data_IF_513478174223
#
_entry.id   IF_513478174223
#
_cell.length_a   1.000
_cell.length_b   1.000
_cell.length_c   1.000
_cell.angle_alpha   90.00
_cell.angle_beta   90.00
_cell.angle_gamma   90.00
#
_symmetry.space_group_name_H-M   'P 1'
#
loop_
_entity.id
_entity.type
_entity.pdbx_description
1 polymer ?
#
# COMPACT_ATOMS: atom_id res chain seq x y z
N UNK A 1 5.99 1.63 39.37
CA UNK A 1 4.73 1.07 39.20
C UNK A 1 4.15 2.46 38.49
N UNK A 2 3.23 1.93 37.33
CA UNK A 2 2.57 3.42 36.88
C UNK A 2 1.00 2.82 37.12
N UNK A 3 0.48 4.16 37.95
CA UNK A 3 -1.34 4.07 37.74
C UNK A 3 -1.75 4.12 36.75
N UNK A 4 -2.87 3.56 36.51
CA UNK A 4 -4.16 3.73 35.28
C UNK A 4 -4.85 4.23 35.78
N UNK A 5 -4.87 5.93 35.69
CA UNK A 5 -5.59 6.69 36.07
C UNK A 5 -7.50 6.43 35.13
N UNK A 6 -8.54 6.13 36.06
CA UNK A 6 -9.97 5.61 35.65
C UNK A 6 -10.81 7.06 35.33
N UNK A 7 -11.40 7.18 34.20
CA UNK A 7 -12.33 8.36 34.26
C UNK A 7 -13.45 9.12 34.82
N UNK A 8 -13.52 8.56 35.97
CA UNK A 8 -13.88 9.19 37.67
C UNK A 8 -13.29 9.69 38.36
N UNK A 9 -12.10 9.78 38.34
CA UNK A 9 -10.95 10.35 39.20
C UNK A 9 -10.35 11.93 38.78
N UNK A 10 -10.71 12.81 39.25
CA UNK A 10 -10.39 14.29 39.07
C UNK A 10 -8.94 14.70 39.04
N UNK A 11 -8.35 15.02 37.95
CA UNK A 11 -6.77 14.86 37.30
C UNK A 11 -6.56 16.60 38.01
N UNK A 12 -5.69 17.31 38.49
CA UNK A 12 -5.21 18.03 38.77
C UNK A 12 -4.06 18.63 37.75
N UNK A 13 -4.46 19.61 36.93
CA UNK A 13 -3.35 19.54 35.21
C UNK A 13 -2.41 20.36 35.72
N UNK A 14 -2.19 20.79 36.91
CA UNK A 14 -0.73 21.25 37.85
C UNK A 14 0.54 21.00 37.79
N UNK A 15 -0.17 19.22 37.73
CA UNK A 15 0.58 17.91 38.57
C UNK A 15 1.44 16.89 37.71
N UNK A 16 0.51 17.03 36.11
CA UNK A 16 0.64 16.38 35.13
C UNK A 16 1.68 16.64 33.76
N UNK A 17 2.37 16.41 33.59
CA UNK A 17 3.44 16.16 32.09
C UNK A 17 2.65 15.14 30.99
N UNK A 18 2.45 15.95 30.25
CA UNK A 18 2.01 15.48 28.74
C UNK A 18 3.63 15.47 28.45
N UNK A 19 3.68 14.41 27.69
CA UNK A 19 5.06 14.01 27.00
C UNK A 19 3.60 13.73 25.38
N UNK A 20 4.06 14.54 24.70
CA UNK A 20 2.80 14.50 23.27
C UNK A 20 4.20 14.12 21.80
N UNK A 21 4.25 13.20 21.53
CA UNK A 21 4.75 13.28 19.90
C UNK A 21 3.53 13.49 19.09
N UNK A 22 3.97 14.83 18.18
CA UNK A 22 3.73 14.78 17.41
C UNK A 22 3.80 14.44 16.36
N UNK A 23 3.08 13.73 15.59
CA UNK A 23 3.54 13.07 13.81
C UNK A 23 2.81 14.09 12.87
N UNK A 24 3.83 14.65 12.16
CA UNK A 24 3.17 15.88 11.34
C UNK A 24 2.51 14.74 9.79
N UNK A 25 1.46 14.96 9.84
CA UNK A 25 0.63 14.06 8.65
C UNK A 25 0.83 15.21 7.20
N UNK A 26 1.94 14.50 6.65
CA UNK A 26 2.36 14.73 5.40
C UNK A 26 0.83 14.84 4.11
N UNK A 27 0.54 15.79 3.95
CA UNK A 27 -0.64 16.13 2.84
C UNK A 27 0.21 15.78 1.28
N UNK A 28 0.25 14.38 0.52
CA UNK A 28 0.70 14.91 -1.03
C UNK A 28 0.02 14.56 -1.52
N UNK A 29 -0.78 15.25 -2.52
CA UNK A 29 -1.79 14.65 -3.11
C UNK A 29 -0.83 13.92 -4.79
N UNK A 30 0.24 13.38 -4.22
CA UNK A 30 0.52 12.35 -5.70
C UNK A 30 0.42 12.05 -6.41
N UNK A 31 0.75 11.73 -7.62
CA UNK A 31 0.54 9.95 -8.04
C UNK A 31 1.27 9.03 -6.64
N UNK A 32 0.51 8.25 -6.93
CA UNK A 32 1.18 7.38 -6.01
C UNK A 32 2.25 6.68 -6.12
N UNK A 33 3.52 6.68 -5.17
CA UNK A 33 4.64 6.05 -5.36
C UNK A 33 4.35 4.69 -5.72
N UNK A 34 4.81 4.35 -6.85
CA UNK A 34 5.35 2.85 -6.96
C UNK A 34 6.41 2.81 -5.81
N UNK A 35 6.33 1.24 -5.19
CA UNK A 35 8.01 1.34 -4.61
C UNK A 35 9.01 1.29 -5.60
N UNK A 36 10.15 2.17 -5.46
CA UNK A 36 11.20 1.59 -6.69
C UNK A 36 11.80 0.10 -6.22
N UNK A 37 10.95 -0.21 -7.35
CA UNK A 37 11.05 -1.45 -7.56
C UNK A 37 11.52 -1.48 -8.83
N UNK A 38 12.69 -2.76 -8.97
CA UNK A 38 13.03 -3.22 -10.65
C UNK A 38 11.49 -3.34 -11.50
N UNK A 39 11.10 -3.77 -10.85
CA UNK A 39 9.42 -4.47 -11.91
C UNK A 39 8.82 -3.15 -12.59
N UNK A 40 9.43 -1.72 -12.03
CA UNK A 40 8.80 -0.18 -12.50
C UNK A 40 8.52 -1.06 -14.29
N UNK A 41 8.02 -0.20 -14.82
CA UNK A 41 7.60 -0.34 -16.42
C UNK A 41 8.09 1.31 -16.84
N UNK A 42 9.06 1.87 -15.88
CA UNK A 42 9.51 3.29 -16.44
C UNK A 42 11.03 3.17 -16.01
N UNK A 43 11.45 2.18 -15.62
CA UNK A 43 12.83 1.30 -15.64
C UNK A 43 13.24 0.29 -16.63
N UNK A 44 14.24 0.29 -17.83
CA UNK A 44 14.19 -0.75 -18.27
C UNK A 44 15.30 -1.32 -17.52
N UNK A 45 15.27 -2.67 -16.92
CA UNK A 45 16.43 -3.84 -16.81
C UNK A 45 17.64 -4.15 -17.36
N UNK A 46 18.83 -3.60 -16.78
CA UNK A 46 20.16 -4.11 -17.41
C UNK A 46 19.93 -5.74 -17.18
N UNK A 47 20.20 -6.68 -17.98
CA UNK A 47 20.36 -7.94 -17.84
C UNK A 47 22.16 -8.12 -18.38
N UNK A 48 22.90 -8.48 -17.65
CA UNK A 48 24.16 -8.65 -18.12
C UNK A 48 24.66 -9.47 -17.19
N UNK A 49 25.77 -10.30 -17.02
CA UNK A 49 26.86 -11.18 -16.36
C UNK A 49 28.30 -10.67 -16.43
N UNK A 50 28.29 -9.41 -16.67
CA UNK A 50 30.08 -8.26 -16.60
C UNK A 50 29.58 -7.29 -15.83
N UNK A 51 30.99 -6.89 -15.82
CA UNK A 51 30.89 -5.90 -14.71
C UNK A 51 30.50 -3.98 -14.97
N UNK A 52 29.88 -4.53 -16.44
CA UNK A 52 29.83 -3.18 -17.13
C UNK A 52 28.28 -2.34 -17.21
N UNK A 53 27.42 -3.26 -15.82
CA UNK A 53 26.43 -2.69 -15.85
C UNK A 53 26.27 -1.02 -16.15
N UNK A 54 26.85 -0.38 -15.86
CA UNK A 54 26.89 1.26 -15.90
C UNK A 54 26.98 1.61 -17.29
N UNK A 55 27.89 1.40 -18.10
CA UNK A 55 27.60 1.61 -19.43
C UNK A 55 26.65 1.16 -19.74
N UNK A 56 26.63 -0.13 -19.75
CA UNK A 56 25.22 -1.09 -20.52
C UNK A 56 24.18 0.41 -20.37
N UNK A 57 23.48 0.92 -19.19
CA UNK A 57 22.86 1.66 -18.40
C UNK A 57 22.62 2.62 -19.10
N UNK A 58 24.14 3.44 -19.30
CA UNK A 58 24.32 4.68 -20.33
C UNK A 58 23.62 4.76 -21.49
N UNK A 59 24.40 3.56 -22.21
CA UNK A 59 23.71 2.99 -23.88
C UNK A 59 22.44 2.77 -24.23
N UNK A 60 21.80 2.05 -22.98
CA UNK A 60 20.15 2.29 -23.12
C UNK A 60 19.89 3.35 -22.66
N UNK A 61 20.08 3.87 -21.62
CA UNK A 61 19.35 5.20 -21.77
C UNK A 61 19.33 6.29 -22.72
N UNK A 62 20.64 6.21 -23.48
CA UNK A 62 20.90 6.96 -24.73
C UNK A 62 20.45 6.35 -26.36
N UNK A 63 19.68 5.31 -25.75
CA UNK A 63 18.82 4.38 -26.98
C UNK A 63 17.59 5.00 -26.83
N UNK A 64 16.71 4.64 -25.62
CA UNK A 64 15.70 5.27 -25.28
C UNK A 64 15.02 6.55 -25.07
N UNK A 65 16.09 7.73 -25.04
CA UNK A 65 15.62 8.93 -25.53
C UNK A 65 15.51 9.28 -26.73
N UNK A 66 16.58 8.69 -27.40
CA UNK A 66 16.86 8.69 -29.21
C UNK A 66 17.78 9.29 -29.58
N UNK A 67 18.83 10.00 -28.61
CA UNK A 67 20.41 10.36 -28.32
C UNK A 67 20.93 9.66 -29.28
N UNK A 68 21.19 8.43 -29.89
CA UNK A 68 22.05 7.84 -30.43
C UNK A 68 21.35 7.83 -32.58
N UNK A 69 21.35 8.90 -32.47
CA UNK A 69 21.39 9.19 -34.09
C UNK A 69 21.47 8.60 -35.37
N UNK A 70 22.92 7.86 -34.88
CA UNK A 70 23.13 7.10 -36.22
C UNK A 70 22.71 5.63 -36.25
N UNK A 71 21.65 5.56 -35.69
CA UNK A 71 21.02 4.22 -35.42
C UNK A 71 19.21 4.56 -36.01
N UNK A 72 19.23 2.94 -36.36
CA UNK A 72 17.63 2.82 -36.82
C UNK A 72 16.57 2.84 -35.44
N UNK A 73 15.28 2.92 -35.83
CA UNK A 73 14.49 2.27 -34.53
C UNK A 73 14.71 0.96 -34.41
N UNK A 74 15.17 0.48 -35.13
CA UNK A 74 15.06 -1.36 -34.99
C UNK A 74 16.53 -1.28 -34.52
N UNK A 75 17.62 -1.05 -34.55
CA UNK A 75 18.55 -0.80 -33.79
C UNK A 75 18.74 -0.86 -32.27
N UNK A 76 17.81 0.82 -32.03
CA UNK A 76 17.51 1.34 -31.22
C UNK A 76 16.80 0.26 -30.21
N UNK A 77 16.14 -0.60 -30.54
CA UNK A 77 14.94 -1.13 -30.10
C UNK A 77 15.96 -2.33 -29.41
N UNK A 78 16.67 -3.22 -30.32
CA UNK A 78 17.68 -4.40 -29.79
C UNK A 78 18.82 -3.49 -28.84
N UNK A 79 19.09 -2.53 -28.89
CA UNK A 79 19.80 -2.05 -27.69
C UNK A 79 19.14 -1.52 -26.61
N UNK A 80 17.59 -1.14 -26.55
CA UNK A 80 16.77 -1.36 -25.27
C UNK A 80 16.51 -2.95 -24.86
N UNK A 81 16.45 -3.54 -25.53
CA UNK A 81 16.06 -5.25 -25.25
C UNK A 81 17.58 -5.92 -24.97
N UNK A 82 18.62 -5.65 -24.64
CA UNK A 82 19.78 -6.02 -23.98
C UNK A 82 20.46 -6.89 -25.02
N UNK A 83 20.10 -6.70 -26.37
CA UNK A 83 20.90 -7.75 -27.17
C UNK A 83 22.19 -7.50 -27.84
N UNK A 84 23.25 -8.12 -27.87
CA UNK A 84 24.52 -8.04 -28.17
C UNK A 84 24.88 -6.75 -28.56
N UNK A 85 23.99 -6.01 -29.13
CA UNK A 85 24.97 -4.39 -29.58
C UNK A 85 24.50 -3.94 -28.74
N UNK A 86 23.92 -3.88 -27.83
CA UNK A 86 23.89 -3.59 -26.43
C UNK A 86 25.59 -3.62 -25.53
N UNK A 87 26.43 -4.18 -25.39
CA UNK A 87 27.43 -5.14 -25.24
C UNK A 87 28.43 -4.37 -25.64
N UNK A 88 28.47 -4.65 -26.83
CA UNK A 88 29.65 -3.69 -27.86
C UNK A 88 29.92 -2.04 -28.13
N UNK A 89 28.43 -1.65 -27.87
CA UNK A 89 28.33 0.02 -27.23
C UNK A 89 29.06 0.25 -26.13
N UNK A 90 28.52 -0.62 -24.99
CA UNK A 90 28.92 -0.11 -23.78
C UNK A 90 31.09 -0.68 -23.56
N UNK A 91 31.24 -1.07 -24.61
CA UNK A 91 32.46 -1.79 -24.65
C UNK A 91 33.07 -0.84 -25.59
N UNK A 92 32.66 -0.03 -26.46
CA UNK A 92 33.26 0.79 -27.41
C UNK A 92 32.99 2.40 -26.51
N UNK A 93 31.98 2.50 -25.27
CA UNK A 93 31.89 3.65 -24.55
C UNK A 93 33.21 3.31 -23.34
N UNK A 94 33.91 2.28 -23.10
CA UNK A 94 35.06 2.10 -22.23
C UNK A 94 35.79 2.57 -23.00
N UNK A 95 36.11 1.93 -24.06
CA UNK A 95 37.56 2.19 -25.09
C UNK A 95 37.74 3.61 -25.21
N UNK A 96 36.51 4.63 -25.91
CA UNK A 96 36.95 6.21 -26.33
C UNK A 96 36.81 6.92 -24.96
N UNK A 97 36.16 6.37 -23.74
CA UNK A 97 36.00 7.27 -22.68
C UNK A 97 37.56 7.04 -21.99
N UNK A 98 38.28 6.16 -22.89
CA UNK A 98 39.80 5.67 -21.84
C UNK A 98 39.11 5.28 -20.32
N UNK A 99 37.92 4.59 -20.28
CA UNK A 99 37.61 4.15 -18.80
C UNK A 99 38.06 2.95 -19.02
N UNK A 100 39.36 2.24 -18.08
CA UNK A 100 39.84 0.72 -18.21
C UNK A 100 37.88 -0.22 -17.13
N UNK A 101 37.65 -1.28 -18.15
CA UNK A 101 37.06 -2.38 -17.65
C UNK A 101 37.52 -2.93 -16.18
N UNK A 102 37.08 -2.85 -15.34
CA UNK A 102 37.30 -3.14 -13.92
C UNK A 102 36.72 -4.64 -13.65
N UNK A 103 37.35 -5.11 -12.18
CA UNK A 103 36.60 -6.64 -12.09
C UNK A 103 35.39 -6.59 -11.16
N UNK A 104 35.49 -5.18 -10.14
CA UNK A 104 34.54 -5.10 -9.32
C UNK A 104 33.53 -4.12 -9.80
N UNK A 105 33.57 -3.55 -10.95
CA UNK A 105 32.85 -2.76 -11.84
C UNK A 105 32.42 -1.16 -11.91
N UNK A 106 32.22 -0.47 -12.16
CA UNK A 106 31.86 0.78 -12.52
C UNK A 106 31.89 1.62 -10.48
N UNK A 107 33.17 3.12 -10.73
CA UNK A 107 32.77 3.67 -9.98
C UNK A 107 32.27 5.29 -10.21
N UNK A 108 32.08 6.12 -9.14
CA UNK A 108 31.75 7.35 -9.26
C UNK A 108 32.40 8.46 -10.57
N UNK A 109 33.64 7.70 -10.42
CA UNK A 109 34.64 8.68 -10.91
C UNK A 109 34.48 8.30 -12.68
N UNK A 110 34.21 6.97 -12.56
CA UNK A 110 34.50 6.51 -14.15
C UNK A 110 32.70 6.97 -14.90
N UNK A 111 31.78 7.00 -13.93
CA UNK A 111 30.49 8.14 -14.66
C UNK A 111 30.79 9.18 -14.72
N UNK A 112 31.62 10.41 -14.28
CA UNK A 112 32.14 11.35 -14.18
C UNK A 112 32.97 11.33 -15.74
N UNK A 113 33.38 10.43 -16.21
CA UNK A 113 34.23 10.30 -17.25
C UNK A 113 33.53 9.90 -18.41
N UNK A 114 32.75 9.31 -18.28
CA UNK A 114 31.58 9.07 -19.13
C UNK A 114 31.09 9.99 -19.52
N UNK A 115 30.25 10.95 -18.29
CA UNK A 115 29.30 12.26 -18.36
C UNK A 115 30.19 12.87 -19.71
N UNK A 116 31.16 13.38 -19.49
CA UNK A 116 32.81 14.44 -20.39
C UNK A 116 32.38 14.08 -21.53
N UNK A 117 32.94 12.51 -21.97
CA UNK A 117 33.35 12.19 -22.96
C UNK A 117 31.82 12.48 -23.89
N UNK A 118 30.81 12.01 -23.60
CA UNK A 118 29.26 11.91 -24.11
C UNK A 118 28.51 13.56 -24.32
N UNK A 119 29.43 14.77 -23.35
CA UNK A 119 28.86 15.66 -23.44
C UNK A 119 27.34 15.89 -22.82
N UNK A 120 26.41 14.94 -21.62
CA UNK A 120 25.27 14.75 -21.28
C UNK A 120 25.46 14.81 -19.93
N UNK A 121 24.06 15.24 -19.31
CA UNK A 121 24.18 15.26 -17.91
C UNK A 121 23.49 13.83 -17.16
N UNK A 122 24.22 13.28 -16.64
CA UNK A 122 23.89 11.95 -16.01
C UNK A 122 23.38 12.43 -14.32
N UNK A 123 21.85 11.83 -14.33
CA UNK A 123 21.91 12.24 -12.82
C UNK A 123 21.58 10.50 -12.48
N UNK A 124 22.09 9.97 -11.25
CA UNK A 124 21.58 8.50 -10.81
C UNK A 124 20.99 8.33 -9.26
N UNK A 125 19.34 7.98 -9.41
CA UNK A 125 18.93 8.07 -8.27
C UNK A 125 18.99 6.76 -7.76
N UNK A 126 18.74 6.61 -6.17
CA UNK A 126 19.22 5.41 -5.32
C UNK A 126 17.40 5.31 -4.68
N UNK A 127 17.38 4.34 -4.01
CA UNK A 127 16.39 3.84 -3.06
C UNK A 127 17.05 4.01 -1.88
N UNK A 128 17.97 3.87 -1.60
CA UNK A 128 18.99 3.18 -0.31
C UNK A 128 19.76 4.32 0.22
N UNK A 129 19.05 5.58 -0.30
CA UNK A 129 19.74 7.02 0.54
C UNK A 129 18.46 7.91 0.69
N UNK A 130 18.52 8.90 1.74
CA UNK A 130 17.68 9.62 2.04
C UNK A 130 17.27 11.22 0.87
N UNK A 131 18.64 11.72 0.25
CA UNK A 131 18.83 12.29 -0.79
C UNK A 131 18.09 11.82 -2.14
N UNK A 132 17.98 10.36 -2.46
CA UNK A 132 17.34 10.09 -3.80
C UNK A 132 18.14 10.17 -4.67
N UNK A 133 19.56 11.20 -4.61
CA UNK A 133 20.23 11.05 -5.57
C UNK A 133 21.49 10.47 -5.12
N UNK A 134 22.54 10.15 -6.34
CA UNK A 134 23.83 9.91 -5.27
C UNK A 134 24.87 9.99 -6.45
N UNK A 135 24.49 10.75 -7.30
CA UNK A 135 24.86 11.72 -8.74
C UNK A 135 24.53 12.24 -8.92
N UNK A 136 24.61 13.83 -9.37
CA UNK A 136 24.33 14.83 -9.94
C UNK A 136 24.90 15.22 -11.09
N UNK A 137 25.11 15.31 -12.33
CA UNK A 137 26.36 15.55 -13.11
C UNK A 137 26.13 16.84 -13.16
N UNK A 138 26.90 17.52 -14.76
CA UNK A 138 27.35 18.83 -14.84
C UNK A 138 26.48 19.04 -15.27
N UNK A 139 25.45 20.44 -14.72
CA UNK A 139 24.67 21.60 -14.99
C UNK A 139 24.76 22.11 -16.76
N UNK A 140 25.74 22.45 -16.82
CA UNK A 140 26.05 22.46 -18.46
C UNK A 140 25.96 22.06 -19.50
N UNK A 141 25.65 20.70 -19.22
CA UNK A 141 25.59 20.04 -20.38
C UNK A 141 23.58 20.01 -20.36
N UNK A 142 23.17 19.98 -21.53
CA UNK A 142 22.17 20.61 -22.60
C UNK A 142 21.36 19.12 -22.28
N UNK A 143 21.68 17.67 -22.43
CA UNK A 143 20.58 16.64 -22.38
C UNK A 143 21.30 16.25 -21.31
N UNK A 144 20.18 15.18 -20.50
CA UNK A 144 19.86 14.77 -19.53
C UNK A 144 19.10 13.54 -19.58
N UNK A 145 20.52 12.43 -18.92
CA UNK A 145 19.80 10.80 -18.56
C UNK A 145 19.85 10.45 -17.16
N UNK A 146 18.83 9.42 -16.97
CA UNK A 146 18.81 9.23 -15.54
C UNK A 146 18.72 7.73 -15.35
N UNK A 147 19.62 7.48 -14.49
CA UNK A 147 19.93 6.06 -14.39
C UNK A 147 19.49 5.69 -12.79
N UNK A 148 18.84 4.64 -12.83
CA UNK A 148 18.58 3.55 -11.30
C UNK A 148 19.90 3.24 -10.56
N UNK A 149 20.69 3.04 -9.53
CA UNK A 149 21.04 2.14 -8.69
C UNK A 149 20.89 1.66 -7.34
N UNK A 150 20.64 0.57 -7.74
CA UNK A 150 20.57 -0.58 -6.76
C UNK A 150 21.12 -1.66 -6.61
N UNK A 151 21.41 -2.43 -5.80
CA UNK A 151 21.99 -3.72 -5.20
C UNK A 151 23.09 -4.01 -6.34
N UNK A 152 23.90 -3.32 -5.99
CA UNK A 152 25.09 -2.77 -6.26
C UNK A 152 25.30 -2.90 -8.60
N UNK A 153 24.32 -2.75 -8.76
CA UNK A 153 24.00 -2.39 -10.03
C UNK A 153 22.83 -0.97 -10.85
N UNK A 154 23.41 -1.10 -11.75
CA UNK A 154 22.96 0.13 -12.71
C UNK A 154 21.45 -0.05 -13.78
N UNK A 155 20.47 0.52 -13.55
CA UNK A 155 19.17 0.43 -14.49
C UNK A 155 19.08 1.59 -15.16
N UNK A 156 18.45 1.52 -16.50
CA UNK A 156 17.85 2.95 -16.78
C UNK A 156 16.18 3.52 -16.60
N UNK A 157 16.41 4.83 -16.25
CA UNK A 157 15.25 5.31 -15.99
C UNK A 157 14.66 5.95 -17.45
N UNK A 158 13.28 5.06 -18.27
CA UNK A 158 12.84 5.51 -19.21
C UNK A 158 12.24 6.67 -19.22
N UNK A 159 11.41 6.33 -18.09
CA UNK A 159 10.12 7.44 -17.48
C UNK A 159 10.08 8.13 -16.10
N UNK A 160 10.82 9.20 -15.56
CA UNK A 160 11.28 10.06 -14.64
C UNK A 160 9.81 10.00 -13.91
N UNK A 161 9.27 10.92 -14.47
CA UNK A 161 7.81 11.39 -13.93
C UNK A 161 7.36 9.86 -13.60
N UNK A 162 7.47 8.83 -14.00
CA UNK A 162 6.69 7.25 -14.07
C UNK A 162 7.66 6.70 -12.57
N UNK A 163 8.67 7.06 -12.81
CA UNK A 163 9.61 6.31 -11.46
C UNK A 163 9.49 7.11 -10.65
N UNK A 164 9.41 8.39 -10.44
CA UNK A 164 9.10 8.92 -9.02
C UNK A 164 8.02 9.22 -8.96
N UNK A 165 7.06 8.41 -9.48
CA UNK A 165 5.35 8.72 -9.35
C UNK A 165 4.81 10.12 -9.11
N UNK A 166 5.37 10.88 -9.98
CA UNK A 166 4.69 12.59 -10.11
C UNK A 166 3.98 12.91 -11.28
N UNK A 167 3.33 13.82 -11.28
CA UNK A 167 2.70 14.34 -12.63
C UNK A 167 3.37 14.95 -13.36
N UNK A 168 4.58 15.66 -12.97
CA UNK A 168 5.43 16.48 -13.73
C UNK A 168 6.99 15.99 -13.11
N UNK A 169 8.16 16.48 -13.29
CA UNK A 169 9.75 16.74 -13.04
C UNK A 169 9.83 18.00 -13.44
N UNK A 170 10.86 18.49 -12.10
CA UNK A 170 11.43 19.95 -13.04
C UNK A 170 12.72 19.03 -13.11
N UNK A 171 13.33 19.34 -14.46
CA UNK A 171 14.58 19.12 -14.79
C UNK A 171 15.87 20.21 -14.45
N UNK A 172 16.05 21.15 -13.45
CA UNK A 172 16.45 22.07 -12.94
C UNK A 172 16.51 21.79 -11.86
N UNK A 173 15.67 21.60 -10.96
CA UNK A 173 14.96 21.46 -9.60
C UNK A 173 15.94 19.70 -8.99
N UNK A 174 15.50 18.88 -10.05
CA UNK A 174 15.66 17.39 -9.94
C UNK A 174 14.90 16.79 -8.84
N UNK A 175 13.47 17.90 -8.98
CA UNK A 175 12.37 17.40 -8.38
C UNK A 175 10.89 17.31 -8.98
N UNK A 176 10.09 15.87 -8.33
CA UNK A 176 8.81 15.70 -9.31
C UNK A 176 7.63 16.49 -8.42
N UNK A 177 6.80 17.13 -8.78
CA UNK A 177 5.52 17.66 -8.51
C UNK A 177 4.43 17.55 -9.07
N UNK A 178 3.11 17.68 -8.52
CA UNK A 178 1.85 17.25 -8.52
C UNK A 178 0.71 19.34 -9.09
N UNK A 179 1.43 19.64 -9.10
CA UNK A 179 0.33 20.46 -8.91
C UNK A 179 0.95 21.81 -9.86
N UNK A 180 1.94 23.21 -8.29
CA UNK A 180 2.74 23.86 -8.98
C UNK A 180 4.36 24.07 -8.50
N UNK A 181 5.16 24.47 -9.37
CA UNK A 181 6.74 23.80 -8.94
C UNK A 181 7.09 25.26 -9.39
N UNK A 182 7.51 26.15 -8.30
CA UNK A 182 8.41 27.36 -8.84
C UNK A 182 10.03 27.27 -8.75
N UNK A 183 10.74 26.73 -9.83
CA UNK A 183 11.97 26.91 -9.55
C UNK A 183 12.60 28.14 -9.02
N UNK A 184 13.88 27.85 -8.47
CA UNK A 184 14.44 28.75 -7.86
C UNK A 184 14.93 29.96 -8.76
N UNK A 185 15.45 29.71 -9.78
CA UNK A 185 15.13 30.76 -11.40
C UNK A 185 14.46 31.06 -11.73
N UNK A 186 13.45 31.42 -11.10
CA UNK A 186 11.89 32.60 -11.16
C UNK A 186 10.88 32.21 -12.53
N UNK A 187 11.19 31.09 -13.47
CA UNK A 187 10.74 30.58 -14.87
C UNK A 187 9.72 30.03 -14.05
N UNK A 188 8.60 30.55 -14.03
CA UNK A 188 7.30 29.55 -13.57
C UNK A 188 6.46 28.36 -15.49
N UNK A 189 7.45 27.63 -15.22
CA UNK A 189 7.03 26.70 -16.23
C UNK A 189 5.57 25.95 -15.77
N UNK A 190 4.48 26.42 -16.20
CA UNK A 190 3.39 25.28 -16.73
C UNK A 190 1.91 26.63 -16.96
N UNK A 191 1.53 27.38 -17.94
CA UNK A 191 0.29 28.09 -18.18
C UNK A 191 0.26 27.26 -19.61
N UNK A 192 -1.14 26.17 -19.21
CA UNK A 192 -1.59 25.56 -20.43
C UNK A 192 -2.54 27.23 -20.76
N UNK A 193 -1.69 27.21 -22.52
CA UNK A 193 -2.53 28.11 -23.14
C UNK A 193 -3.93 28.31 -23.03
N UNK A 194 -4.10 29.17 -22.66
CA UNK A 194 -5.87 29.36 -22.55
C UNK A 194 -6.33 30.18 -23.51
N UNK A 195 -6.87 29.76 -24.34
CA UNK A 195 -7.89 30.70 -25.35
C UNK A 195 -9.09 31.76 -25.03
N UNK A 196 -9.28 32.80 -25.05
CA UNK A 196 -9.94 33.71 -24.78
C UNK A 196 -11.43 33.24 -26.43
N UNK A 197 -12.90 32.65 -26.14
CA UNK A 197 -13.53 33.09 -26.75
C UNK A 197 -13.99 34.05 -27.54
N UNK A 198 -13.78 35.58 -28.44
CA UNK A 198 -13.99 36.57 -29.28
C UNK A 198 -15.61 36.88 -29.11
N UNK A 199 -16.12 35.61 -29.41
CA UNK A 199 -18.05 35.87 -29.15
C UNK A 199 -18.56 35.58 -27.35
N UNK A 200 -18.07 34.99 -27.00
CA UNK A 200 -18.48 35.37 -25.32
C UNK A 200 -17.48 35.44 -23.71
N UNK A 201 -16.09 35.96 -24.66
CA UNK A 201 -14.88 36.42 -24.12
C UNK A 201 -15.22 34.95 -22.80
N UNK A 202 -15.90 33.95 -22.53
CA UNK A 202 -14.87 33.06 -21.94
C UNK A 202 -13.96 32.56 -21.96
N UNK A 203 -13.11 31.74 -21.20
CA UNK A 203 -11.59 31.07 -21.23
C UNK A 203 -12.07 29.78 -21.40
N UNK A 204 -11.48 28.67 -21.95
CA UNK A 204 -11.69 27.05 -22.69
C UNK A 204 -9.95 27.09 -22.54
N UNK A 205 -9.78 25.53 -22.65
CA UNK A 205 -8.97 24.77 -22.79
C UNK A 205 -9.50 23.60 -23.91
N UNK A 206 -9.39 23.50 -24.93
CA UNK A 206 -9.33 22.71 -25.85
C UNK A 206 -9.67 23.06 -27.45
N UNK A 207 -9.35 22.58 -28.63
CA UNK A 207 -10.18 23.38 -29.73
C UNK A 207 -11.45 23.59 -30.12
N UNK A 208 -12.41 23.20 -29.23
CA UNK A 208 -13.61 23.29 -30.08
C UNK A 208 -14.44 23.78 -29.17
N UNK A 209 -14.81 25.41 -28.65
CA UNK A 209 -15.51 25.99 -27.71
C UNK A 209 -16.67 26.03 -28.98
N UNK A 210 -18.41 26.03 -28.35
CA UNK A 210 -19.11 26.36 -28.80
C UNK A 210 -20.00 27.50 -28.22
N UNK A 211 -20.51 28.72 -28.65
CA UNK A 211 -21.03 29.28 -27.24
C UNK A 211 -22.39 28.87 -27.26
N UNK A 212 -22.67 29.46 -25.80
CA UNK A 212 -24.17 29.32 -25.70
C UNK A 212 -24.75 27.29 -25.07
N UNK A 213 -23.79 26.73 -25.37
CA UNK A 213 -24.20 25.30 -24.73
C UNK A 213 -23.21 25.40 -23.19
N UNK A 214 -24.37 24.66 -22.84
CA UNK A 214 -24.53 24.66 -21.38
C UNK A 214 -24.22 23.05 -20.80
N UNK A 215 -23.88 22.28 -20.03
CA UNK A 215 -24.15 21.38 -19.63
C UNK A 215 -24.90 20.85 -18.00
N UNK A 216 -26.07 20.11 -18.60
CA UNK A 216 -26.43 19.60 -16.89
C UNK A 216 -25.06 19.13 -15.92
N UNK A 217 -24.89 19.44 -14.75
CA UNK A 217 -23.94 18.47 -13.91
C UNK A 217 -24.36 17.17 -13.25
N UNK A 218 -26.10 17.21 -13.36
CA UNK A 218 -26.64 16.23 -13.02
C UNK A 218 -26.70 14.77 -14.22
N UNK A 219 -27.26 15.33 -15.36
CA UNK A 219 -27.77 14.50 -16.44
C UNK A 219 -26.93 14.33 -17.64
N UNK A 220 -25.43 15.20 -17.52
CA UNK A 220 -24.74 15.52 -18.27
C UNK A 220 -25.40 15.66 -19.77
N UNK A 221 -26.15 16.04 -20.20
CA UNK A 221 -27.26 16.55 -21.54
C UNK A 221 -25.95 18.48 -21.71
N UNK A 222 -26.06 18.15 -22.82
CA UNK A 222 -25.93 19.37 -23.89
C UNK A 222 -27.33 20.16 -24.19
N UNK A 223 -27.51 21.26 -23.60
CA UNK A 223 -28.54 22.51 -23.95
C UNK A 223 -28.43 23.80 -24.07
N UNK A 224 -29.16 24.54 -24.89
CA UNK A 224 -28.67 26.12 -25.83
C UNK A 224 -29.73 26.65 -24.77
N UNK A 225 -29.50 28.41 -24.56
CA UNK A 225 -30.43 28.91 -24.10
C UNK A 225 -31.61 29.43 -24.96
N UNK A 226 -31.78 28.49 -26.03
CA UNK A 226 -32.34 28.99 -27.25
C UNK A 226 -34.45 27.69 -27.11
N UNK A 227 -33.38 26.77 -26.37
CA UNK A 227 -34.55 25.51 -26.06
C UNK A 227 -34.68 25.69 -24.43
N UNK A 228 -36.27 25.12 -24.58
CA UNK A 228 -37.20 25.50 -22.89
C UNK A 228 -36.65 25.27 -21.94
N UNK A 229 -36.82 25.92 -20.93
CA UNK A 229 -35.93 25.13 -19.70
C UNK A 229 -35.80 23.24 -19.43
N UNK A 230 -34.32 23.48 -18.97
CA UNK A 230 -33.90 21.91 -18.53
C UNK A 230 -34.21 21.32 -17.57
N UNK A 231 -35.33 20.83 -17.96
CA UNK A 231 -36.46 20.12 -16.62
C UNK A 231 -35.44 18.64 -16.39
N UNK A 232 -34.15 19.26 -15.57
CA UNK A 232 -33.54 17.78 -15.20
C UNK A 232 -34.64 17.15 -14.27
N UNK A 233 -35.00 15.43 -14.49
CA UNK A 233 -34.92 14.10 -13.25
C UNK A 233 -33.90 13.08 -12.88
N UNK A 234 -33.96 12.83 -11.59
CA UNK A 234 -33.31 12.23 -11.54
C UNK A 234 -33.31 10.83 -12.25
N UNK A 235 -32.10 10.36 -12.85
CA UNK A 235 -32.43 9.13 -13.39
C UNK A 235 -32.17 7.95 -12.23
N UNK A 236 -32.68 6.84 -12.43
CA UNK A 236 -32.50 6.18 -11.23
C UNK A 236 -31.00 5.50 -11.83
N UNK A 237 -29.96 5.38 -10.52
CA UNK A 237 -28.77 4.95 -10.49
C UNK A 237 -28.55 3.47 -10.88
N UNK A 238 -28.30 3.02 -11.92
CA UNK A 238 -27.88 1.52 -12.20
C UNK A 238 -27.00 1.39 -11.37
N UNK A 239 -27.00 0.33 -10.35
CA UNK A 239 -26.00 -0.19 -9.47
C UNK A 239 -24.84 -0.27 -10.15
N UNK A 240 -23.56 0.13 -10.20
CA UNK A 240 -22.46 -0.45 -10.79
C UNK A 240 -22.41 -2.37 -10.63
N UNK A 241 -22.41 -2.70 -11.54
CA UNK A 241 -21.71 -4.08 -10.86
C UNK A 241 -20.23 -4.36 -10.55
N UNK A 242 -20.89 -5.09 -9.34
CA UNK A 242 -18.92 -5.18 -8.60
C UNK A 242 -18.16 -5.97 -9.63
N UNK A 243 -17.65 -5.41 -10.76
CA UNK A 243 -16.50 -6.31 -11.33
C UNK A 243 -15.45 -7.13 -11.01
N UNK A 244 -15.09 -6.97 -9.77
CA UNK A 244 -14.50 -7.85 -8.84
C UNK A 244 -14.51 -7.70 -7.05
N UNK A 245 -14.71 -9.20 -6.83
CA UNK A 245 -14.61 -9.21 -5.09
C UNK A 245 -13.38 -8.95 -4.32
N UNK A 246 -12.28 -7.62 -4.55
CA UNK A 246 -11.24 -7.30 -4.21
C UNK A 246 -11.46 -6.95 -2.38
N UNK A 247 -11.96 -7.95 -1.81
CA UNK A 247 -12.63 -7.53 -0.67
C UNK A 247 -11.43 -8.41 0.40
N UNK A 248 -10.53 -8.44 1.47
CA UNK A 248 -9.72 -8.97 2.57
C UNK A 248 -10.75 -8.50 3.74
N UNK A 249 -11.40 -9.67 4.51
CA UNK A 249 -12.02 -9.40 5.96
C UNK A 249 -10.23 -10.26 6.99
N UNK A 250 -9.96 -9.13 7.84
CA UNK A 250 -8.90 -9.61 8.95
C UNK A 250 -9.50 -9.26 10.49
N UNK A 251 -8.66 -9.82 11.24
CA UNK A 251 -8.65 -9.46 12.75
C UNK A 251 -7.43 -10.20 13.14
N UNK A 252 -7.37 -9.01 14.22
CA UNK A 252 -5.84 -9.09 15.00
C UNK A 252 -6.19 -9.90 16.46
N UNK A 253 -5.54 -10.65 17.21
CA UNK A 253 -5.19 -10.61 18.60
C UNK A 253 -3.78 -10.58 19.20
N UNK A 254 -4.03 -10.16 20.14
CA UNK A 254 -3.13 -9.93 20.85
C UNK A 254 -2.95 -10.58 22.11
N UNK A 255 -1.59 -11.19 22.61
CA UNK A 255 -0.82 -11.31 23.90
C UNK A 255 -1.14 -9.78 24.63
N UNK A 256 -1.38 -10.01 25.83
CA UNK A 256 -1.57 -8.83 27.28
C UNK A 256 -1.21 -9.24 28.41
N UNK A 257 -0.24 -10.18 28.84
CA UNK A 257 0.47 -10.88 29.54
C UNK A 257 1.37 -9.56 30.28
N UNK A 258 1.75 -8.85 29.55
CA UNK A 258 2.95 -7.70 30.46
C UNK A 258 2.54 -6.24 30.44
N UNK A 259 0.79 -5.98 30.36
CA UNK A 259 0.12 -4.81 30.57
C UNK A 259 0.26 -4.48 28.85
N UNK A 260 1.15 -4.76 28.49
CA UNK A 260 1.80 -4.10 26.59
C UNK A 260 0.70 -5.54 25.38
N UNK A 261 -0.33 -4.66 24.75
CA UNK A 261 -0.95 -5.34 23.33
C UNK A 261 0.01 -6.36 22.78
N UNK A 262 0.81 -7.02 22.56
CA UNK A 262 2.00 -7.65 21.49
C UNK A 262 0.78 -8.62 20.57
N UNK A 263 0.78 -8.15 19.56
CA UNK A 263 0.04 -8.63 18.14
C UNK A 263 0.70 -10.29 18.14
N UNK A 264 0.06 -11.09 18.66
CA UNK A 264 0.64 -12.68 18.34
C UNK A 264 0.11 -13.23 16.73
N UNK A 265 -1.14 -12.74 16.41
CA UNK A 265 -1.70 -13.64 15.50
C UNK A 265 -2.77 -12.92 14.45
N UNK A 266 -2.87 -13.07 13.53
CA UNK A 266 -4.00 -12.52 12.57
C UNK A 266 -4.46 -13.55 11.62
N UNK A 267 -5.62 -13.40 11.73
CA UNK A 267 -6.40 -14.04 10.37
C UNK A 267 -7.00 -12.78 9.11
N UNK A 268 -6.65 -13.05 8.08
CA UNK A 268 -7.37 -12.75 7.33
C UNK A 268 -7.77 -13.39 6.12
N UNK A 269 -8.92 -13.30 5.04
CA UNK A 269 -9.51 -14.20 4.18
C UNK A 269 -10.46 -13.00 2.93
N UNK A 270 -10.50 -13.71 2.10
CA UNK A 270 -11.02 -13.52 1.05
C UNK A 270 -12.52 -14.51 0.85
N UNK A 271 -13.11 -14.65 -0.49
CA UNK A 271 -13.59 -15.60 -1.22
C UNK A 271 -13.02 -16.94 -1.71
N UNK A 272 -11.57 -17.01 -1.76
CA UNK A 272 -10.84 -18.14 -2.47
C UNK A 272 -9.97 -18.33 -1.96
N UNK A 273 -9.53 -17.96 -0.70
CA UNK A 273 -8.00 -17.81 0.36
C UNK A 273 -8.19 -17.45 1.64
N UNK A 274 -7.70 -17.98 2.70
CA UNK A 274 -7.44 -17.78 4.13
C UNK A 274 -5.88 -17.66 4.35
N UNK A 275 -5.41 -16.42 5.22
CA UNK A 275 -4.13 -16.10 5.29
C UNK A 275 -3.89 -15.93 6.83
N UNK A 276 -2.94 -16.66 7.74
CA UNK A 276 -2.94 -16.99 8.56
C UNK A 276 -1.69 -16.67 9.34
N UNK A 277 -1.47 -15.35 10.02
CA UNK A 277 0.12 -14.70 10.21
C UNK A 277 0.22 -14.76 11.54
N UNK A 278 1.71 -15.48 11.91
CA UNK A 278 2.26 -15.64 12.99
C UNK A 278 3.53 -15.06 13.30
N UNK A 279 4.07 -14.60 14.52
CA UNK A 279 5.32 -13.82 14.40
C UNK A 279 6.40 -14.92 13.42
N UNK A 280 6.65 -15.94 12.86
CA UNK A 280 7.54 -16.52 12.45
C UNK A 280 7.30 -17.13 11.03
N UNK A 281 6.23 -17.16 10.41
CA UNK A 281 5.18 -17.17 9.33
C UNK A 281 3.87 -16.81 9.29
N UNK A 282 3.95 -17.01 7.74
CA UNK A 282 2.38 -16.43 7.12
C UNK A 282 2.13 -17.93 6.30
N UNK A 283 0.59 -18.61 6.59
CA UNK A 283 -0.17 -19.78 6.09
C UNK A 283 -0.82 -19.30 5.13
N UNK A 284 -0.60 -19.69 3.72
CA UNK A 284 -2.08 -19.49 2.81
C UNK A 284 -2.72 -20.86 2.42
N UNK A 285 -3.94 -20.67 2.67
CA UNK A 285 -5.15 -21.95 2.64
C UNK A 285 -6.10 -21.24 1.29
N UNK A 286 -6.20 -22.42 -0.04
CA UNK A 286 -7.61 -22.31 -0.43
C UNK A 286 -8.38 -22.82 0.07
N UNK A 287 -9.58 -21.79 0.19
CA UNK A 287 -10.96 -22.08 0.14
C UNK A 287 -11.81 -22.20 -0.56
N UNK A 288 -12.66 -23.55 -1.35
CA UNK A 288 -13.71 -23.35 -2.18
C UNK A 288 -15.03 -23.17 -1.63
N UNK A 289 -15.18 -21.71 -1.70
CA UNK A 289 -16.20 -21.39 -0.10
C UNK A 289 -17.44 -21.69 -1.10
N UNK A 290 -18.24 -23.07 -1.26
CA UNK A 290 -19.50 -23.40 -1.56
C UNK A 290 -20.57 -22.61 -0.74
N UNK A 291 -20.76 -21.85 -0.68
CA UNK A 291 -21.79 -20.97 0.72
C UNK A 291 -23.22 -21.74 1.16
N UNK A 292 -23.46 -22.09 -0.23
CA UNK A 292 -25.38 -23.07 0.03
C UNK A 292 -24.91 -24.89 0.85
N UNK A 293 -23.95 -25.16 1.09
CA UNK A 293 -23.76 -26.45 1.68
C UNK A 293 -22.61 -26.13 2.76
N UNK A 294 -22.02 -25.47 3.89
CA UNK A 294 -21.08 -24.99 4.46
C UNK A 294 -21.84 -25.65 6.66
N UNK A 295 -21.52 -27.00 6.44
CA UNK A 295 -21.97 -27.48 7.71
C UNK A 295 -20.43 -27.13 8.55
N UNK A 296 -20.50 -26.11 9.52
CA UNK A 296 -19.47 -25.61 10.03
C UNK A 296 -19.30 -25.99 11.38
N UNK A 297 -19.65 -27.44 11.65
CA UNK A 297 -19.05 -28.35 13.11
C UNK A 297 -18.58 -28.99 11.77
N UNK A 298 -18.33 -29.64 10.24
CA UNK A 298 -17.91 -30.63 10.23
C UNK A 298 -16.51 -30.22 9.49
N UNK A 299 -16.40 -28.91 8.94
CA UNK A 299 -15.15 -28.44 8.47
C UNK A 299 -13.93 -29.32 9.48
N UNK A 300 -12.91 -30.37 9.07
CA UNK A 300 -12.14 -30.81 9.43
C UNK A 300 -10.94 -29.58 9.27
N UNK A 301 -10.54 -28.59 9.57
CA UNK A 301 -9.64 -27.57 9.32
C UNK A 301 -8.11 -28.49 9.19
N UNK A 302 -8.36 -29.79 9.72
CA UNK A 302 -6.76 -30.19 9.11
C UNK A 302 -6.79 -30.69 7.57
N UNK A 303 -7.88 -31.29 6.76
CA UNK A 303 -8.19 -31.53 5.66
C UNK A 303 -8.40 -30.32 4.79
N UNK A 304 -8.41 -28.77 5.03
CA UNK A 304 -8.25 -27.42 4.45
C UNK A 304 -7.02 -27.23 4.18
N UNK A 305 -5.97 -28.00 4.92
CA UNK A 305 -4.49 -27.88 4.42
C UNK A 305 -3.58 -28.55 3.36
N UNK A 306 -4.24 -28.85 2.74
CA UNK A 306 -3.69 -30.23 1.56
C UNK A 306 -2.87 -28.60 0.25
N UNK A 307 -2.70 -27.49 0.43
CA UNK A 307 -2.25 -26.90 -0.30
C UNK A 307 -1.51 -25.65 0.42
N UNK A 308 0.05 -25.97 1.27
CA UNK A 308 0.48 -25.07 2.62
C UNK A 308 1.50 -24.17 1.60
N UNK A 309 1.43 -22.62 1.02
CA UNK A 309 2.89 -22.17 0.75
C UNK A 309 2.93 -21.74 1.70
N UNK A 310 3.88 -21.95 2.89
CA UNK A 310 4.65 -21.99 4.04
C UNK A 310 5.82 -20.28 3.85
N UNK A 311 5.49 -19.42 4.22
CA UNK A 311 6.75 -18.22 3.65
C UNK A 311 6.69 -17.77 5.28
N UNK A 312 8.33 -18.42 5.43
CA UNK A 312 8.84 -17.76 6.43
C UNK A 312 9.69 -16.21 6.27
N UNK A 313 9.14 -15.90 7.52
CA UNK A 313 9.58 -14.46 7.38
C UNK A 313 10.62 -14.01 8.48
N UNK A 314 11.63 -13.78 8.21
CA UNK A 314 12.82 -13.38 9.67
C UNK A 314 12.50 -12.52 10.77
N UNK A 315 11.31 -11.78 10.19
CA UNK A 315 10.72 -10.78 11.11
C UNK A 315 9.87 -11.54 11.82
N UNK A 316 10.16 -11.22 13.49
CA UNK A 316 9.58 -11.92 14.62
C UNK A 316 8.06 -11.11 15.00
N UNK A 317 7.25 -10.58 14.00
CA UNK A 317 6.53 -9.58 14.71
C UNK A 317 4.95 -10.26 13.13
N UNK A 318 3.82 -10.46 13.82
CA UNK A 318 2.85 -11.16 12.75
C UNK A 318 2.14 -9.35 12.39
N UNK A 319 2.67 -8.17 12.91
CA UNK A 319 2.07 -7.10 12.10
C UNK A 319 3.14 -6.58 10.88
N UNK A 320 4.47 -6.80 11.12
CA UNK A 320 5.56 -6.56 10.02
C UNK A 320 5.16 -7.62 9.06
N UNK A 321 4.79 -9.22 9.43
CA UNK A 321 4.26 -10.28 8.23
C UNK A 321 3.25 -9.44 7.42
N UNK A 322 2.39 -9.64 8.21
CA UNK A 322 0.73 -8.98 7.38
C UNK A 322 1.03 -7.57 6.23
N UNK A 323 1.68 -6.53 7.06
CA UNK A 323 1.88 -5.96 6.23
C UNK A 323 2.52 -5.99 5.06
N UNK A 324 4.06 -6.60 5.56
CA UNK A 324 4.80 -6.76 3.85
C UNK A 324 4.01 -8.27 2.88
N UNK A 325 2.92 -8.85 3.47
CA UNK A 325 2.37 -9.89 2.85
C UNK A 325 0.90 -9.22 2.10
N UNK A 326 0.78 -8.21 2.53
CA UNK A 326 -0.80 -7.62 1.48
C UNK A 326 0.10 -5.88 1.30
N UNK A 327 0.81 -5.22 1.52
CA UNK A 327 1.08 -4.36 1.43
C UNK A 327 1.99 -4.80 -0.26
N UNK A 328 1.84 -5.28 -1.24
CA UNK A 328 2.34 -5.08 -2.71
C UNK A 328 1.14 -4.98 -3.71
N UNK A 329 2.02 -4.68 -4.59
CA UNK A 329 1.08 -4.73 -6.47
C UNK A 329 -0.29 -5.60 -6.50
N UNK A 330 0.45 -7.44 -5.94
CA UNK A 330 -0.58 -8.60 -6.45
C UNK A 330 -2.20 -7.83 -5.50
N UNK A 331 -1.86 -6.94 -4.45
CA UNK A 331 -3.10 -6.38 -3.80
C UNK A 331 -3.36 -5.24 -4.14
N UNK A 332 -3.41 -4.66 -5.76
CA UNK A 332 -3.57 -3.08 -6.20
C UNK A 332 -5.27 -3.18 -6.18
N UNK A 333 -5.58 -2.28 -5.71
CA UNK A 333 -7.36 -1.96 -5.63
C UNK A 333 -8.05 -2.50 -4.67
N UNK A 334 -7.68 -3.45 -3.65
CA UNK A 334 -7.86 -4.16 -2.60
C UNK A 334 -8.74 -3.12 -1.49
N UNK A 335 -9.72 -3.66 -0.75
CA UNK A 335 -10.27 -3.13 0.58
C UNK A 335 -9.93 -4.11 1.78
N UNK A 336 -9.29 -3.57 2.36
CA UNK A 336 -9.67 -4.46 3.57
C UNK A 336 -10.32 -4.06 4.67
N UNK A 337 -10.68 -5.09 5.35
CA UNK A 337 -12.11 -4.75 6.47
C UNK A 337 -11.64 -5.29 7.19
N UNK A 338 -11.40 -5.03 8.26
CA UNK A 338 -11.76 -5.07 10.01
C UNK A 338 -12.59 -4.74 11.01
N UNK A 339 -13.38 -5.26 12.04
CA UNK A 339 -14.57 -4.69 12.59
C UNK A 339 -14.18 -3.74 13.84
N UNK A 340 -14.36 -2.71 14.13
CA UNK A 340 -13.96 -1.67 15.11
C UNK A 340 -12.37 -1.55 14.96
N UNK A 341 -11.62 -1.71 13.53
CA UNK A 341 -10.53 -1.72 13.74
C UNK A 341 -9.70 0.08 13.31
N UNK A 342 -11.01 0.65 13.62
CA UNK A 342 -11.01 2.04 13.69
C UNK A 342 -9.92 2.35 15.34
N UNK A 343 -10.52 1.58 16.25
CA UNK A 343 -10.18 1.66 17.36
C UNK A 343 -8.67 0.82 18.03
N UNK A 344 -8.14 0.33 17.07
CA UNK A 344 -7.79 -1.12 17.51
C UNK A 344 -6.71 -1.51 16.32
N UNK A 345 -6.88 -2.63 15.55
CA UNK A 345 -5.97 -3.13 14.09
C UNK A 345 -5.61 -2.02 13.90
N UNK A 346 -6.30 -0.83 13.20
CA UNK A 346 -5.55 -0.04 11.99
C UNK A 346 -4.50 1.05 12.64
N UNK A 347 -4.21 0.89 14.02
CA UNK A 347 -3.31 1.73 15.02
C UNK A 347 -1.64 0.97 14.07
N UNK A 348 -1.37 -0.36 15.10
CA UNK A 348 -0.42 -0.87 14.62
C UNK A 348 0.00 -0.84 12.72
N UNK A 349 -0.72 -1.44 12.07
CA UNK A 349 -0.60 -1.20 10.42
C UNK A 349 -0.30 0.15 10.25
N UNK A 350 -0.73 1.27 11.06
CA UNK A 350 -0.24 2.86 10.64
C UNK A 350 1.40 3.26 11.19
N UNK A 351 1.34 2.48 11.91
CA UNK A 351 2.73 1.93 12.32
C UNK A 351 3.61 1.54 11.69
N UNK A 352 3.49 0.65 11.20
CA UNK A 352 4.46 -0.34 9.95
C UNK A 352 4.80 1.18 8.65
N UNK A 353 3.25 1.21 8.79
CA UNK A 353 3.29 2.10 7.24
C UNK A 353 4.29 3.65 7.02
N UNK A 354 4.25 4.01 8.40
CA UNK A 354 4.75 5.11 8.62
C UNK A 354 6.31 4.57 8.85
N UNK A 355 6.91 3.92 9.96
CA UNK A 355 8.33 3.29 9.80
C UNK A 355 8.99 2.80 8.51
N UNK A 356 8.01 2.47 7.68
CA UNK A 356 8.96 1.98 6.61
C UNK A 356 8.63 3.35 5.55
N UNK A 357 7.83 4.76 5.67
CA UNK A 357 7.60 5.49 4.79
C UNK A 357 6.75 5.11 3.61
N UNK A 358 6.06 4.24 3.89
CA UNK A 358 5.16 4.05 2.67
C UNK A 358 4.20 5.31 2.69
N UNK A 359 3.57 5.78 1.37
CA UNK A 359 2.53 6.65 0.86
C UNK A 359 1.57 6.97 1.33
N UNK A 360 0.99 7.40 2.15
CA UNK A 360 -0.55 6.96 2.58
C UNK A 360 -1.40 8.58 2.91
N UNK A 361 -2.31 8.22 3.21
CA UNK A 361 -3.32 9.02 3.51
C UNK A 361 -4.33 8.89 4.50
N UNK A 362 -4.76 8.96 5.91
CA UNK A 362 -5.68 8.78 6.71
C UNK A 362 -6.74 9.85 6.62
N UNK A 363 -7.89 9.23 7.00
CA UNK A 363 -9.15 9.85 7.60
C UNK A 363 -9.51 9.24 8.71
N UNK A 364 -9.62 10.15 10.01
CA UNK A 364 -9.68 10.07 11.75
C UNK A 364 -11.05 10.72 11.78
N UNK A 365 -11.63 10.31 13.12
CA UNK A 365 -12.13 10.83 14.23
C UNK A 365 -11.22 11.10 15.12
N UNK A 366 -11.32 12.25 15.90
CA UNK A 366 -10.00 12.17 16.82
C UNK A 366 -8.63 11.41 16.78
N UNK A 367 -8.15 9.82 17.46
CA UNK A 367 -7.62 9.36 17.78
C UNK A 367 -8.15 7.69 16.35
N UNK A 368 -9.30 7.88 16.05
CA UNK A 368 -9.59 6.63 16.36
C UNK A 368 -9.50 6.78 14.26
N UNK A 369 -8.88 5.49 13.78
CA UNK A 369 -8.76 5.64 12.18
C UNK A 369 -9.58 5.03 11.58
N UNK A 370 -10.72 5.99 10.78
CA UNK A 370 -11.47 5.80 10.36
C UNK A 370 -11.32 4.99 8.70
N UNK A 371 -10.14 5.28 8.16
CA UNK A 371 -9.80 4.56 7.12
C UNK A 371 -8.05 5.00 6.84
N UNK A 372 -7.44 4.22 6.12
CA UNK A 372 -5.98 4.35 6.09
C UNK A 372 -6.07 3.83 4.52
N UNK A 373 -5.28 4.85 3.27
CA UNK A 373 -5.66 4.87 2.33
C UNK A 373 -3.83 4.81 1.61
N UNK A 374 -3.11 3.75 1.09
CA UNK A 374 -2.15 3.32 0.07
C UNK A 374 -2.75 4.25 -0.92
N UNK A 375 -1.45 5.00 -1.20
CA UNK A 375 -1.89 5.62 -2.93
C UNK A 375 -1.26 4.34 -4.06
N UNK A 376 -0.05 4.11 -3.58
CA UNK A 376 1.10 3.66 -4.78
C UNK A 376 0.05 2.16 -6.04
N UNK A 377 -0.71 1.45 -4.77
CA UNK A 377 -1.65 0.28 -5.32
C UNK A 377 -2.94 0.53 -4.84
N UNK A 378 -3.57 1.67 -4.53
CA UNK A 378 -5.17 1.88 -4.61
C UNK A 378 -5.52 1.35 -3.62
N UNK A 379 -4.80 0.26 -2.24
CA UNK A 379 -4.86 -0.09 -1.31
C UNK A 379 -5.49 0.82 0.06
N UNK A 380 -6.72 0.06 0.11
CA UNK A 380 -7.70 0.80 1.53
C UNK A 380 -7.70 -0.34 2.61
N UNK A 381 -7.46 0.41 3.77
CA UNK A 381 -8.23 -0.25 5.12
C UNK A 381 -9.25 0.50 5.70
N UNK A 382 -10.47 0.08 6.25
CA UNK A 382 -11.44 0.59 6.44
C UNK A 382 -11.71 -0.52 7.39
N UNK A 383 -13.33 0.57 8.58
CA UNK A 383 -13.66 0.24 9.22
C UNK A 383 -15.33 -0.13 8.99
N UNK A 384 -15.50 -1.18 9.20
CA UNK A 384 -17.05 -2.20 9.04
C UNK A 384 -17.94 -1.24 9.86
N UNK A 385 -17.63 -0.93 11.04
CA UNK A 385 -18.79 -0.63 12.18
C UNK A 385 -19.16 1.31 11.74
N UNK A 386 -18.61 1.74 10.77
CA UNK A 386 -18.62 2.82 9.94
C UNK A 386 -19.84 2.11 9.27
N UNK A 387 -20.35 1.23 9.00
CA UNK A 387 -21.54 0.68 7.85
C UNK A 387 -22.26 0.10 8.97
N UNK A 388 -22.21 -0.60 9.75
CA UNK A 388 -22.98 -1.78 10.16
C UNK A 388 -23.44 -0.69 11.41
N UNK A 389 -22.73 0.12 11.95
CA UNK A 389 -23.09 0.68 12.91
C UNK A 389 -23.63 0.03 14.32
N UNK A 390 -23.47 -1.20 14.51
CA UNK A 390 -23.51 -1.94 15.80
C UNK A 390 -22.28 -3.21 15.57
N UNK A 391 -21.96 -3.87 16.77
CA UNK A 391 -21.31 -4.43 17.22
C UNK A 391 -21.66 -5.96 16.30
N UNK A 392 -20.34 -7.03 16.54
CA UNK A 392 -20.62 -8.32 15.56
C UNK A 392 -21.34 -8.86 16.21
N UNK A 393 -21.38 -8.93 17.49
CA UNK A 393 -22.42 -9.92 18.18
C UNK A 393 -24.33 -9.67 18.09
N UNK A 394 -24.33 -8.71 17.20
CA UNK A 394 -25.85 -8.09 17.05
C UNK A 394 -25.88 -8.40 15.50
N UNK A 395 -25.18 -8.79 15.18
CA UNK A 395 -25.24 -9.08 13.13
C UNK A 395 -26.77 -10.01 12.93
N UNK A 396 -26.11 -11.29 13.84
CA UNK A 396 -27.46 -12.49 13.35
C UNK A 396 -28.83 -11.65 13.69
N UNK A 397 -28.80 -10.99 14.64
CA UNK A 397 -30.38 -10.46 15.02
C UNK A 397 -30.35 -8.68 13.08
N UNK A 398 -29.43 -8.17 13.34
CA UNK A 398 -29.58 -6.98 12.71
C UNK A 398 -29.53 -7.66 11.26
N UNK A 399 -29.57 -8.55 10.66
CA UNK A 399 -29.34 -8.79 9.01
C UNK A 399 -29.61 -10.06 9.28
N UNK A 400 -30.17 -10.73 10.29
CA UNK A 400 -31.49 -12.10 9.74
C UNK A 400 -30.56 -13.58 9.35
N UNK A 401 -29.65 -13.47 9.72
CA UNK A 401 -29.02 -14.95 9.65
C UNK A 401 -28.98 -15.51 10.96
N UNK A 402 -28.86 -17.32 10.79
CA UNK A 402 -28.39 -17.60 11.81
C UNK A 402 -27.34 -17.95 12.37
N UNK A 403 -27.01 -17.48 14.03
CA UNK A 403 -25.67 -17.70 14.23
C UNK A 403 -25.59 -16.83 15.63
N UNK A 404 -24.26 -16.95 16.21
CA UNK A 404 -23.85 -16.03 17.40
C UNK A 404 -22.33 -16.18 17.42
N UNK A 405 -22.16 -15.02 17.81
CA UNK A 405 -20.31 -14.78 18.15
C UNK A 405 -20.26 -15.15 19.31
N UNK A 406 -18.99 -16.01 19.02
CA UNK A 406 -18.28 -17.05 19.86
C UNK A 406 -17.66 -16.04 20.79
N UNK A 407 -16.99 -16.89 22.05
CA UNK A 407 -16.36 -15.74 23.00
C UNK A 407 -14.97 -16.10 23.01
N UNK A 408 -14.00 -15.32 22.82
CA UNK A 408 -12.94 -15.66 23.29
C UNK A 408 -12.14 -15.18 24.33
N UNK A 409 -11.28 -16.11 24.96
CA UNK A 409 -10.37 -16.01 25.96
C UNK A 409 -9.31 -15.47 26.13
N UNK A 410 -9.74 -14.36 25.91
CA UNK A 410 -8.53 -12.79 26.01
C UNK A 410 -6.73 -13.18 27.21
N UNK A 411 -7.58 -13.75 28.27
CA UNK A 411 -6.49 -13.45 29.21
C UNK A 411 -5.43 -15.02 29.13
N UNK A 412 -6.33 -16.05 28.15
CA UNK A 412 -5.84 -17.06 27.99
C UNK A 412 -4.79 -17.00 26.88
N UNK A 413 -4.79 -16.18 25.87
CA UNK A 413 -3.96 -15.90 24.91
C UNK A 413 -2.30 -15.49 25.34
N UNK A 414 -1.90 -16.43 26.15
CA UNK A 414 0.09 -16.10 27.06
C UNK A 414 0.50 -16.59 25.89
N UNK A 415 1.90 -16.47 26.37
CA UNK A 415 3.16 -17.38 24.98
C UNK A 415 3.09 -18.83 25.47
N UNK A 416 2.65 -19.44 26.94
CA UNK A 416 2.72 -20.35 27.45
C UNK A 416 1.50 -21.41 26.77
N UNK A 417 0.23 -20.85 26.27
CA UNK A 417 -1.17 -21.55 26.17
C UNK A 417 -0.38 -21.36 24.90
N UNK A 418 -0.04 -21.43 23.81
CA UNK A 418 -0.31 -20.96 22.35
C UNK A 418 -0.13 -22.40 21.98
N UNK A 419 -0.03 -23.51 23.12
CA UNK A 419 0.39 -24.64 22.16
C UNK A 419 -0.42 -25.71 22.93
N UNK A 420 -1.66 -25.24 23.98
CA UNK A 420 -2.29 -25.53 25.03
C UNK A 420 -3.53 -26.72 24.32
N UNK A 421 -3.76 -28.16 24.77
CA UNK A 421 -4.77 -28.74 24.35
C UNK A 421 -5.51 -29.10 25.48
N UNK A 422 -6.76 -28.90 25.75
CA UNK A 422 -7.61 -29.80 26.41
C UNK A 422 -8.73 -28.99 26.66
N UNK A 423 -9.35 -28.79 27.86
CA UNK A 423 -10.65 -28.49 27.89
C UNK A 423 -10.57 -26.82 27.81
N UNK A 424 -11.62 -26.12 27.52
CA UNK A 424 -12.36 -25.15 27.75
C UNK A 424 -11.65 -24.32 29.20
N UNK A 425 -10.66 -23.12 28.97
CA UNK A 425 -10.26 -22.69 30.52
C UNK A 425 -11.19 -21.87 31.13
N UNK A 426 -11.03 -21.73 32.99
CA UNK A 426 -12.15 -21.13 33.79
C UNK A 426 -12.32 -19.95 32.55
N UNK A 427 -13.83 -19.57 33.33
CA UNK A 427 -14.78 -18.22 32.47
C UNK A 427 -13.63 -17.09 33.14
N UNK A 428 -13.14 -16.70 33.81
CA UNK A 428 -12.03 -15.91 34.88
C UNK A 428 -11.26 -15.20 33.18
N UNK A 429 -10.71 -15.98 32.51
CA UNK A 429 -10.05 -15.96 31.32
C UNK A 429 -10.49 -15.23 30.06
N UNK A 430 -11.88 -15.60 30.03
CA UNK A 430 -13.15 -14.49 28.85
C UNK A 430 -13.23 -12.96 29.42
N UNK A 431 -12.48 -12.69 30.68
CA UNK A 431 -13.26 -11.03 31.04
C UNK A 431 -14.32 -11.08 30.93
N UNK A 432 -15.36 -11.69 32.11
CA UNK A 432 -16.60 -12.38 32.18
C UNK A 432 -17.05 -10.77 33.29
N UNK A 433 -15.84 -10.90 33.85
CA UNK A 433 -16.25 -9.86 35.11
C UNK A 433 -16.46 -7.89 34.49
N UNK A 434 -15.66 -7.31 33.43
CA UNK A 434 -16.33 -6.33 32.14
C UNK A 434 -17.35 -6.36 31.43
N UNK A 435 -18.01 -7.50 31.45
CA UNK A 435 -19.21 -7.92 30.78
C UNK A 435 -20.42 -6.81 31.47
N UNK A 436 -21.43 -6.47 30.54
CA UNK A 436 -22.66 -6.23 31.20
C UNK A 436 -23.36 -7.27 31.85
N UNK A 437 -24.71 -6.99 32.62
CA UNK A 437 -25.56 -7.73 33.20
C UNK A 437 -26.04 -8.62 32.11
N UNK A 438 -26.64 -8.21 31.30
CA UNK A 438 -26.94 -8.84 30.58
C UNK A 438 -26.37 -9.79 29.38
N UNK A 439 -25.32 -9.16 29.05
CA UNK A 439 -23.94 -10.09 27.88
C UNK A 439 -23.01 -10.96 29.11
N UNK A 440 -23.26 -11.15 30.74
CA UNK A 440 -22.55 -12.08 30.89
C UNK A 440 -23.65 -13.10 31.22
N UNK A 441 -25.29 -12.91 30.90
CA UNK A 441 -25.84 -14.34 31.43
C UNK A 441 -25.86 -15.16 29.91
N UNK A 442 -25.75 -14.38 28.80
CA UNK A 442 -25.91 -15.01 27.32
C UNK A 442 -24.18 -15.83 27.82
N UNK A 443 -22.88 -15.18 27.74
CA UNK A 443 -21.45 -15.75 28.21
C UNK A 443 -21.69 -17.01 29.14
N UNK A 444 -22.99 -17.02 30.43
CA UNK A 444 -23.01 -17.83 30.85
C UNK A 444 -23.38 -19.27 30.49
N UNK A 445 -24.68 -19.09 29.42
CA UNK A 445 -25.27 -19.71 29.31
C UNK A 445 -24.52 -20.50 27.94
N UNK A 446 -23.45 -19.45 27.47
CA UNK A 446 -22.81 -20.31 26.04
C UNK A 446 -21.58 -21.02 26.98
N UNK A 447 -21.38 -20.45 27.90
CA UNK A 447 -19.75 -21.30 28.53
C UNK A 447 -20.22 -22.67 29.29
N UNK A 448 -21.49 -22.63 30.01
CA UNK A 448 -22.09 -24.29 30.27
C UNK A 448 -22.10 -25.26 29.27
N UNK A 449 -22.57 -25.07 28.02
CA UNK A 449 -22.52 -25.77 26.94
C UNK A 449 -20.88 -26.01 26.75
N UNK A 450 -20.24 -25.34 27.10
CA UNK A 450 -18.68 -25.83 25.77
C UNK A 450 -17.39 -26.04 26.99
N UNK A 451 -17.93 -25.54 28.42
CA UNK A 451 -16.89 -25.89 29.73
C UNK A 451 -16.04 -26.66 29.45
N UNK A 452 -16.66 -28.24 29.45
CA UNK A 452 -16.25 -29.51 29.68
C UNK A 452 -16.06 -30.38 27.94
N UNK A 453 -15.96 -29.23 27.05
CA UNK A 453 -15.69 -30.23 25.67
C UNK A 453 -14.09 -29.52 25.32
N UNK A 454 -13.46 -30.09 24.49
CA UNK A 454 -12.19 -29.95 24.45
C UNK A 454 -11.96 -29.15 23.10
N UNK A 455 -10.62 -27.46 23.82
CA UNK A 455 -10.60 -26.34 23.17
C UNK A 455 -8.81 -27.30 22.44
N UNK A 456 -9.15 -27.85 20.68
CA UNK A 456 -8.31 -28.25 19.89
C UNK A 456 -7.22 -26.99 19.88
N UNK A 457 -6.27 -26.54 20.69
CA UNK A 457 -5.11 -25.31 20.73
C UNK A 457 -5.90 -23.84 20.28
N UNK A 458 -5.43 -23.04 21.28
CA UNK A 458 -5.97 -21.58 20.84
C UNK A 458 -6.08 -21.05 19.52
N UNK A 459 -5.34 -22.35 18.66
CA UNK A 459 -5.08 -21.71 16.98
C UNK A 459 -6.08 -22.16 16.04
N UNK A 460 -6.61 -23.13 16.61
CA UNK A 460 -8.01 -23.92 15.69
C UNK A 460 -9.39 -22.41 16.54
N UNK A 461 -9.27 -22.17 17.72
CA UNK A 461 -9.99 -21.11 18.20
C UNK A 461 -9.70 -19.71 17.53
N UNK A 462 -9.05 -19.62 16.92
CA UNK A 462 -8.88 -18.04 16.59
C UNK A 462 -9.28 -18.13 14.91
N UNK A 463 -9.49 -19.58 14.46
CA UNK A 463 -10.45 -19.58 12.91
C UNK A 463 -11.92 -19.84 13.25
N UNK A 464 -11.83 -20.43 14.32
CA UNK A 464 -13.59 -21.13 14.43
C UNK A 464 -14.39 -19.31 14.90
N UNK A 465 -13.77 -18.66 15.64
CA UNK A 465 -14.51 -17.33 15.91
C UNK A 465 -14.83 -16.85 15.17
N UNK A 466 -13.92 -16.48 14.01
CA UNK A 466 -13.87 -15.52 13.02
C UNK A 466 -15.04 -15.62 11.63
N UNK A 467 -15.58 -16.63 11.38
CA UNK A 467 -15.85 -17.00 10.21
C UNK A 467 -17.19 -16.23 10.00
N UNK A 468 -17.73 -15.63 10.68
CA UNK A 468 -18.79 -14.69 11.33
C UNK A 468 -18.77 -13.72 10.46
N UNK A 469 -17.64 -13.24 9.81
CA UNK A 469 -17.38 -11.78 9.41
C UNK A 469 -17.97 -11.52 7.61
#
# INVERSE_FOLDING_TARGET
MERLLNSAEELNLEEVIFEVTVIPNRKGKGRGLKILDVTNKSIIQIKNDDTICLSRAIVTSLASNKLLKDFTDSQLKHINEGRPLQKRLAEDLHEQSGVEIKEEGNDLEDLKAFENYLNIRIIVFTSNSTEYIVYNGNEEYNEQIYLYYHDEHFDTITNITGFLAKRRFCKVCLIGYTEQHTCKDNTVTTIRKQHICDKCNKTYTGKNHKCGEKICLICYEKYTESNEEHLCYMKPSVPKQVKNNKYIYFDFEANQETGIHIMNFCIAYDLENIYCFKNNYVKVFKCDFNIDNLNLLELNIDDCFSDVEKIKYETNSVIDNFCKYFIRDKFKDYTFISHYGKGYDMQPILGYIVKNKIEHSIISSGLKLTSIFIKGINLRFIDSINFTLCGLAAFPKTFGFVGNKGYFPHYFNTTENQKYEGIYPDKEYFGCNTMTIKNKELFDEWYNKVKEKNLNSIKKYFIIVYWMF
#
